data_IF_434966223219
#
_entry.id   IF_434966223219
#
_cell.length_a   1.000
_cell.length_b   1.000
_cell.length_c   1.000
_cell.angle_alpha   90.00
_cell.angle_beta   90.00
_cell.angle_gamma   90.00
#
_symmetry.space_group_name_H-M   'P 1'
#
loop_
_entity.id
_entity.type
_entity.pdbx_description
1 polymer ?
#
# COMPACT_ATOMS: atom_id res chain seq x y z
N UNK A 1 19.63 14.66 -20.85
CA UNK A 1 19.35 14.72 -19.22
C UNK A 1 20.02 14.69 -18.51
N UNK A 2 19.88 15.13 -17.31
CA UNK A 2 20.66 15.81 -15.86
C UNK A 2 20.25 14.98 -14.59
N UNK A 3 21.47 13.58 -14.34
CA UNK A 3 21.45 12.42 -13.44
C UNK A 3 20.48 12.90 -12.82
N UNK A 4 19.48 11.78 -11.89
CA UNK A 4 18.50 11.85 -10.92
C UNK A 4 19.61 12.49 -9.41
N UNK A 5 19.73 13.01 -8.75
CA UNK A 5 20.06 13.25 -7.33
C UNK A 5 19.97 11.76 -6.65
N UNK A 6 21.65 11.53 -6.18
CA UNK A 6 21.49 10.35 -5.54
C UNK A 6 20.42 10.49 -3.86
N UNK A 7 19.84 9.53 -3.71
CA UNK A 7 19.29 9.64 -2.21
C UNK A 7 18.02 9.90 -2.49
N UNK A 8 17.64 10.46 -3.90
CA UNK A 8 15.95 11.28 -3.93
C UNK A 8 14.96 10.22 -3.22
N UNK A 9 14.50 10.56 -2.12
CA UNK A 9 12.93 10.12 -1.59
C UNK A 9 11.68 10.78 -1.83
N UNK A 10 10.53 10.29 -2.20
CA UNK A 10 9.39 11.05 -2.12
C UNK A 10 8.63 11.44 -0.55
N UNK A 11 7.94 12.20 -0.93
CA UNK A 11 7.25 12.92 0.60
C UNK A 11 6.59 11.69 1.84
N UNK A 12 6.56 12.16 2.77
CA UNK A 12 6.57 11.00 3.98
C UNK A 12 5.36 9.72 3.69
N UNK A 13 4.20 10.66 3.43
CA UNK A 13 2.96 9.59 3.08
C UNK A 13 3.11 9.02 2.02
N UNK A 14 4.00 8.89 0.80
CA UNK A 14 4.84 7.70 -0.19
C UNK A 14 5.41 7.15 0.43
N UNK A 15 6.16 7.33 1.51
CA UNK A 15 6.85 6.42 1.54
C UNK A 15 6.88 4.90 1.59
N UNK A 16 5.78 4.78 2.62
CA UNK A 16 5.29 3.04 2.25
C UNK A 16 4.97 2.57 1.38
N UNK A 17 4.61 3.30 0.21
CA UNK A 17 3.90 2.63 -0.65
C UNK A 17 5.42 2.63 -1.81
N UNK A 18 6.03 3.60 -1.47
CA UNK A 18 7.10 3.55 -2.43
C UNK A 18 8.06 2.70 -1.80
N UNK A 19 8.47 1.89 -0.77
CA UNK A 19 8.88 0.68 -0.36
C UNK A 19 8.35 -0.57 -0.62
N UNK A 20 7.05 -0.29 -0.57
CA UNK A 20 5.76 -1.49 -0.80
C UNK A 20 6.29 -1.80 -2.46
N UNK A 21 6.38 -0.56 -3.64
CA UNK A 21 6.97 -1.09 -5.05
C UNK A 21 8.15 -1.73 -5.01
N UNK A 22 9.18 -1.35 -3.86
CA UNK A 22 10.62 -2.09 -4.35
C UNK A 22 10.67 -3.60 -3.65
N UNK A 23 9.77 -4.08 -3.07
CA UNK A 23 9.48 -5.10 -3.05
C UNK A 23 9.01 -6.39 -3.57
N UNK A 24 8.04 -5.29 -5.27
CA UNK A 24 7.18 -6.13 -6.33
C UNK A 24 8.65 -6.56 -7.30
N UNK A 25 8.63 -7.81 -7.10
CA UNK A 25 9.60 -8.58 -7.84
C UNK A 25 9.34 -7.93 -9.72
N UNK A 26 10.31 -7.80 -10.44
CA UNK A 26 10.50 -6.90 -11.56
C UNK A 26 9.67 -8.07 -13.21
N UNK A 27 9.16 -9.23 -12.65
CA UNK A 27 7.84 -9.84 -13.60
C UNK A 27 7.45 -10.95 -12.72
N UNK A 28 5.74 -10.30 -12.74
CA UNK A 28 5.18 -11.93 -11.93
C UNK A 28 4.15 -12.20 -12.97
N UNK A 29 3.91 -13.10 -13.25
CA UNK A 29 3.16 -14.24 -14.17
C UNK A 29 3.07 -13.59 -15.74
N UNK A 30 4.27 -13.13 -16.47
CA UNK A 30 4.19 -12.36 -17.22
C UNK A 30 4.05 -11.22 -17.18
N UNK A 31 3.52 -10.57 -16.44
CA UNK A 31 3.40 -8.97 -16.79
C UNK A 31 4.32 -8.32 -15.44
N UNK A 32 4.61 -6.87 -15.96
CA UNK A 32 5.37 -6.40 -15.16
C UNK A 32 5.03 -6.39 -13.71
N UNK A 33 5.88 -6.57 -12.78
CA UNK A 33 5.60 -6.27 -11.52
C UNK A 33 5.19 -5.07 -10.78
N UNK A 34 5.66 -3.86 -11.65
CA UNK A 34 5.29 -2.29 -11.85
C UNK A 34 4.00 -2.12 -12.20
N UNK A 35 3.07 -2.56 -12.76
CA UNK A 35 1.74 -2.65 -13.29
C UNK A 35 1.03 -3.61 -11.80
N UNK A 36 1.51 -4.71 -11.78
CA UNK A 36 1.09 -5.61 -11.06
C UNK A 36 0.76 -4.96 -9.66
N UNK A 37 2.09 -4.25 -8.97
CA UNK A 37 1.83 -3.30 -8.15
C UNK A 37 1.16 -2.21 -7.82
N UNK A 38 0.65 -1.27 -9.06
CA UNK A 38 -0.31 -0.52 -9.33
C UNK A 38 -1.74 -0.69 -9.38
N UNK A 39 -1.83 -1.71 -9.82
CA UNK A 39 -2.99 -2.68 -9.61
C UNK A 39 -3.71 -2.93 -8.39
N UNK A 40 -2.36 -3.28 -7.19
CA UNK A 40 -3.08 -4.00 -5.89
C UNK A 40 -2.98 -2.86 -5.46
N UNK A 41 -2.27 -1.57 -5.24
CA UNK A 41 -2.35 -0.64 -4.68
C UNK A 41 -4.07 -0.08 -5.08
N UNK A 42 -4.78 0.18 -6.42
CA UNK A 42 -5.65 0.69 -7.25
C UNK A 42 -7.30 -0.13 -6.38
N UNK A 43 -6.84 -1.60 -6.31
CA UNK A 43 -7.88 -2.28 -6.02
C UNK A 43 -7.75 -2.02 -4.32
N UNK A 44 -6.91 -1.78 -3.49
CA UNK A 44 -6.82 -1.18 -2.38
C UNK A 44 -7.91 -0.29 -1.66
N UNK A 45 -7.41 0.85 -2.66
CA UNK A 45 -8.25 2.52 -2.83
C UNK A 45 -9.41 2.01 -2.94
N UNK A 46 -9.99 1.23 -4.33
CA UNK A 46 -11.39 0.98 -4.57
C UNK A 46 -12.05 0.32 -3.13
N UNK A 47 -11.29 -1.15 -2.21
CA UNK A 47 -11.72 -1.26 -1.16
C UNK A 47 -12.06 -0.37 0.02
N UNK A 48 -10.84 0.54 0.07
CA UNK A 48 -11.17 1.58 0.87
C UNK A 48 -12.38 2.33 0.57
N UNK A 49 -12.53 2.66 -0.89
CA UNK A 49 -14.05 3.98 -1.25
C UNK A 49 -14.88 3.57 -1.06
N UNK A 50 -15.21 1.97 -1.21
CA UNK A 50 -15.88 1.49 -1.32
C UNK A 50 -16.32 0.71 0.67
N UNK A 51 -15.75 1.11 1.69
CA UNK A 51 -15.43 0.94 2.88
C UNK A 51 -17.45 0.83 3.27
N UNK A 52 -18.43 2.21 3.01
CA UNK A 52 -19.47 2.44 3.79
C UNK A 52 -20.72 0.89 2.91
N UNK A 53 -20.17 0.35 2.05
CA UNK A 53 -20.98 0.08 1.40
C UNK A 53 -20.62 -1.82 1.80
N UNK A 54 -19.56 -2.23 2.18
CA UNK A 54 -19.06 -2.93 2.20
C UNK A 54 -19.17 -3.30 4.00
N UNK A 55 -18.77 -1.87 4.78
CA UNK A 55 -18.83 -2.68 5.71
C UNK A 55 -19.76 -1.40 6.76
N UNK A 56 -20.86 -2.33 6.50
CA UNK A 56 -22.88 -1.44 6.87
C UNK A 56 -23.27 -2.38 7.98
N UNK A 57 -22.33 -3.03 8.92
CA UNK A 57 -22.62 -3.23 10.25
C UNK A 57 -21.04 -3.47 11.08
N UNK A 58 -20.64 -2.13 11.72
CA UNK A 58 -19.55 -2.13 11.97
C UNK A 58 -19.11 -3.29 13.33
N UNK A 59 -20.74 -3.57 14.05
CA UNK A 59 -20.46 -4.32 15.86
C UNK A 59 -20.30 -5.28 15.32
N UNK A 60 -20.65 -5.69 13.83
CA UNK A 60 -20.27 -7.41 13.64
C UNK A 60 -19.22 -8.28 13.17
N UNK A 61 -18.51 -9.59 13.17
CA UNK A 61 -17.54 -9.98 13.24
C UNK A 61 -16.87 -9.33 11.71
N UNK A 62 -17.78 -8.44 10.62
CA UNK A 62 -17.47 -8.28 9.70
C UNK A 62 -16.46 -6.80 9.80
N UNK A 63 -17.14 -6.04 10.80
CA UNK A 63 -16.66 -4.73 10.78
C UNK A 63 -15.16 -4.74 12.05
N UNK A 64 -15.48 -6.30 12.69
CA UNK A 64 -14.27 -6.41 13.74
C UNK A 64 -13.16 -6.64 13.16
N UNK A 65 -13.03 -7.54 11.83
CA UNK A 65 -12.42 -8.09 10.81
C UNK A 65 -11.59 -6.81 10.30
N UNK A 66 -13.03 -6.14 9.41
CA UNK A 66 -12.38 -5.14 8.39
C UNK A 66 -11.65 -4.02 9.90
N UNK A 67 -11.92 -3.61 11.13
CA UNK A 67 -11.43 -2.42 11.61
C UNK A 67 -9.69 -3.39 11.89
N UNK A 68 -9.73 -4.73 12.46
CA UNK A 68 -8.49 -5.11 12.74
C UNK A 68 -7.27 -5.00 11.77
N UNK A 69 -7.87 -5.33 9.94
CA UNK A 69 -7.41 -5.30 8.69
C UNK A 69 -6.96 -3.91 8.73
N UNK A 70 -7.68 -2.89 8.99
CA UNK A 70 -7.51 -1.51 9.15
C UNK A 70 -5.97 -1.16 9.90
N UNK A 71 -6.15 -1.65 11.24
CA UNK A 71 -5.22 -0.99 12.19
C UNK A 71 -3.49 -2.23 11.67
N UNK A 72 -3.66 -3.19 11.09
CA UNK A 72 -2.37 -4.09 10.26
C UNK A 72 -1.97 -3.12 8.98
N UNK A 73 -2.74 -2.46 8.41
CA UNK A 73 -2.64 -1.60 7.42
C UNK A 73 -1.71 -0.25 7.78
N UNK A 74 -2.40 0.02 9.01
CA UNK A 74 -1.90 1.20 9.97
C UNK A 74 0.10 1.20 10.00
N UNK A 75 -0.19 -0.55 10.83
CA UNK A 75 1.11 -0.77 11.35
C UNK A 75 1.87 -0.98 10.48
N UNK A 76 1.86 -2.01 9.21
CA UNK A 76 2.62 -2.35 8.31
C UNK A 76 3.02 -0.48 7.43
N UNK A 77 2.65 0.08 7.46
CA UNK A 77 2.51 1.65 6.51
C UNK A 77 3.93 2.31 7.83
N UNK A 78 3.47 2.32 8.48
CA UNK A 78 4.75 2.78 9.88
C UNK A 78 5.89 2.10 9.54
N UNK A 79 5.88 0.61 9.40
CA UNK A 79 7.12 -0.08 9.43
C UNK A 79 7.63 0.21 8.04
N UNK A 80 6.40 0.30 6.99
CA UNK A 80 7.53 0.45 5.84
C UNK A 80 8.15 1.94 5.91
N UNK A 81 7.17 2.69 5.80
CA UNK A 81 7.95 3.81 6.09
C UNK A 81 9.40 3.96 6.91
N UNK A 82 9.34 4.02 7.95
CA UNK A 82 10.50 3.75 8.38
C UNK A 82 11.64 3.11 7.95
N UNK A 83 11.35 1.81 7.50
CA UNK A 83 12.65 1.03 6.45
C UNK A 83 13.07 1.50 5.41
N UNK A 84 11.95 2.40 4.73
CA UNK A 84 12.02 3.31 3.49
C UNK A 84 12.87 4.72 3.70
N UNK A 85 13.10 4.89 4.89
CA UNK A 85 14.11 5.86 5.55
C UNK A 85 15.83 5.90 5.81
N UNK A 86 15.49 4.33 6.23
CA UNK A 86 16.96 3.82 6.95
C UNK A 86 17.90 3.83 5.34
#
# INVERSE_FOLDING_TARGET
MAPTPPGIKPEWYFLFIFQTLKLFPATILGISGETFAILFILAGVILFFFLPVIDNRPTGRKGQIITWAGVTLIIYALVMSIWSLL
#
